data_IF_231052682863
#
_entry.id   IF_231052682863
#
_cell.length_a   1.000
_cell.length_b   1.000
_cell.length_c   1.000
_cell.angle_alpha   90.00
_cell.angle_beta   90.00
_cell.angle_gamma   90.00
#
_symmetry.space_group_name_H-M   'P 1'
#
loop_
_entity.id
_entity.type
_entity.pdbx_description
1 polymer ?
#
# COMPACT_ATOMS: atom_id res chain seq x y z
N UNK A 1 -3.86 15.87 20.61
CA UNK A 1 -5.27 15.27 20.48
C UNK A 1 -5.97 14.37 22.18
N UNK A 2 -4.44 13.84 23.14
CA UNK A 2 -5.15 13.93 24.44
C UNK A 2 -5.76 14.62 25.28
N UNK A 3 -5.02 15.61 25.03
CA UNK A 3 -6.25 16.57 25.70
C UNK A 3 -7.76 16.70 25.44
N UNK A 4 -8.53 16.72 23.80
CA UNK A 4 -9.62 16.81 23.80
C UNK A 4 -10.66 15.33 24.32
N UNK A 5 -9.55 14.35 24.36
CA UNK A 5 -10.17 13.16 24.62
C UNK A 5 -10.20 12.76 26.53
N UNK A 6 -9.49 13.41 27.02
CA UNK A 6 -9.52 13.71 28.48
C UNK A 6 -10.73 14.91 28.64
N UNK A 7 -10.80 15.77 28.33
CA UNK A 7 -12.21 16.41 28.24
C UNK A 7 -13.18 15.77 27.50
N UNK A 8 -12.99 14.36 27.28
CA UNK A 8 -14.51 14.21 26.78
C UNK A 8 -14.75 12.56 27.78
N UNK A 9 -13.51 12.83 28.91
CA UNK A 9 -13.94 11.13 29.84
C UNK A 9 -13.33 10.52 29.76
N UNK A 10 -12.15 10.21 28.53
CA UNK A 10 -11.65 9.25 28.74
C UNK A 10 -10.34 9.31 29.34
N UNK A 11 -9.90 8.67 30.84
CA UNK A 11 -8.59 8.23 31.57
C UNK A 11 -7.63 7.90 30.54
N UNK A 12 -6.53 8.75 30.41
CA UNK A 12 -5.48 8.35 29.21
C UNK A 12 -4.05 8.95 30.37
N UNK A 13 -3.43 8.03 30.91
CA UNK A 13 -1.96 8.49 31.53
C UNK A 13 -1.33 9.20 30.85
N UNK A 14 -1.06 10.73 31.06
CA UNK A 14 -0.34 11.64 30.26
C UNK A 14 0.70 12.38 31.82
N UNK A 15 1.44 13.58 30.71
CA UNK A 15 2.56 14.32 31.64
C UNK A 15 2.31 15.83 30.82
N UNK A 16 2.20 16.63 31.72
CA UNK A 16 1.82 18.52 31.34
C UNK A 16 3.11 18.70 30.17
N UNK A 17 4.28 18.09 30.26
CA UNK A 17 5.53 18.55 29.18
C UNK A 17 4.99 18.83 27.99
N UNK A 18 4.33 17.98 27.02
CA UNK A 18 3.49 18.27 25.85
C UNK A 18 2.68 18.82 25.49
N UNK A 19 2.17 19.97 26.45
CA UNK A 19 1.10 20.67 26.33
C UNK A 19 1.30 22.13 25.67
N UNK A 20 0.82 23.06 25.24
CA UNK A 20 0.98 23.95 24.71
C UNK A 20 1.17 25.49 25.52
N UNK A 21 1.90 25.89 25.89
CA UNK A 21 2.71 26.88 27.17
C UNK A 21 2.83 26.09 27.97
N UNK A 22 3.43 25.01 28.30
CA UNK A 22 4.43 24.48 29.22
C UNK A 22 5.55 24.97 29.06
N UNK A 23 6.04 25.59 30.11
CA UNK A 23 8.15 26.28 30.37
C UNK A 23 8.48 25.22 30.39
N UNK A 24 9.77 24.81 30.34
CA UNK A 24 10.20 23.47 30.64
C UNK A 24 11.45 24.04 31.47
N UNK A 25 11.95 25.80 31.81
CA UNK A 25 12.34 26.05 33.11
C UNK A 25 11.72 26.24 33.89
N UNK A 26 10.47 26.73 34.37
CA UNK A 26 9.44 26.78 35.19
C UNK A 26 9.37 25.18 35.74
N UNK A 27 8.70 24.42 34.99
CA UNK A 27 7.88 23.06 34.99
C UNK A 27 6.72 23.42 35.03
N UNK A 28 5.76 24.48 34.44
CA UNK A 28 4.75 24.96 34.59
C UNK A 28 4.09 25.22 33.69
N UNK A 29 2.86 24.73 33.77
CA UNK A 29 1.78 25.03 32.59
C UNK A 29 0.94 26.15 32.84
N UNK A 30 1.11 27.14 31.69
CA UNK A 30 0.31 28.51 31.19
C UNK A 30 -1.16 28.27 31.09
N UNK A 31 -2.27 28.02 31.92
CA UNK A 31 -3.38 27.19 31.31
C UNK A 31 -4.22 28.39 30.64
N UNK A 32 -3.93 29.79 30.18
CA UNK A 32 -4.47 30.95 29.71
C UNK A 32 -3.53 30.71 28.15
N UNK A 33 -2.49 30.42 27.94
CA UNK A 33 -1.90 29.87 27.29
C UNK A 33 -2.48 28.39 26.00
N UNK A 34 -2.94 27.62 27.37
CA UNK A 34 -3.13 26.40 26.53
C UNK A 34 -4.86 26.67 26.11
N UNK A 35 -5.55 27.35 26.93
CA UNK A 35 -6.80 27.54 26.56
C UNK A 35 -6.83 28.69 25.33
N UNK A 36 -6.24 29.24 25.24
CA UNK A 36 -5.97 29.77 23.31
C UNK A 36 -5.94 28.64 22.84
N UNK A 37 -4.89 27.75 22.89
CA UNK A 37 -4.55 26.89 21.56
C UNK A 37 -5.85 26.42 21.15
N UNK A 38 -6.62 25.59 22.16
CA UNK A 38 -7.84 24.81 22.61
C UNK A 38 -8.83 25.76 21.15
N UNK A 39 -9.21 27.10 21.85
CA UNK A 39 -9.87 27.57 21.00
C UNK A 39 -9.08 28.78 19.34
N UNK A 40 -7.96 28.06 19.21
CA UNK A 40 -7.68 28.54 17.72
C UNK A 40 -6.83 30.10 17.77
N UNK A 41 -6.65 30.52 19.13
CA UNK A 41 -6.54 32.27 18.92
C UNK A 41 -4.98 32.39 18.36
N UNK A 42 -4.66 31.00 18.32
CA UNK A 42 -2.90 31.94 17.40
C UNK A 42 -3.16 31.46 16.26
N UNK A 43 -4.52 30.74 15.24
CA UNK A 43 -5.05 31.08 13.98
C UNK A 43 -5.49 32.48 14.02
N UNK A 44 -6.52 32.84 14.98
CA UNK A 44 -7.03 34.31 15.06
C UNK A 44 -5.33 35.70 14.72
N UNK A 45 -4.59 35.52 15.76
CA UNK A 45 -3.37 36.25 15.73
C UNK A 45 -2.77 36.25 14.21
N UNK A 46 -2.38 34.99 13.91
CA UNK A 46 -1.67 34.90 12.95
C UNK A 46 -2.93 36.10 11.20
N UNK A 47 -3.85 35.09 11.32
CA UNK A 47 -5.02 36.17 10.44
C UNK A 47 -5.30 37.68 10.74
N UNK A 48 -4.63 38.19 12.17
CA UNK A 48 -4.83 39.90 12.13
C UNK A 48 -3.13 40.07 11.28
N UNK A 49 -2.41 39.33 11.87
CA UNK A 49 -0.98 40.02 11.36
C UNK A 49 -0.96 40.08 10.11
N UNK A 50 -1.14 38.99 9.41
CA UNK A 50 -1.12 38.46 7.82
C UNK A 50 -1.59 39.74 7.33
N UNK A 51 -3.37 40.42 7.32
CA UNK A 51 -4.06 41.29 7.17
C UNK A 51 -3.32 42.43 7.16
N UNK A 52 -2.47 42.37 8.46
CA UNK A 52 -1.91 43.96 8.08
C UNK A 52 -0.57 43.77 7.56
N UNK A 53 0.27 42.92 7.57
CA UNK A 53 1.40 43.08 7.09
C UNK A 53 1.28 42.43 5.49
N UNK A 54 1.10 41.63 5.61
CA UNK A 54 0.87 41.27 3.85
C UNK A 54 -0.75 40.67 3.32
N UNK A 55 -1.25 41.55 2.24
CA UNK A 55 -2.44 41.19 1.87
C UNK A 55 -2.83 40.04 1.38
N UNK A 56 -1.33 39.81 0.00
CA UNK A 56 -1.03 39.11 -1.04
C UNK A 56 -0.99 37.67 -0.68
N UNK A 57 0.11 37.58 0.92
CA UNK A 57 -0.46 36.11 1.68
C UNK A 57 -1.42 35.92 2.22
N UNK A 58 -2.92 36.62 2.69
CA UNK A 58 -3.61 36.23 3.19
C UNK A 58 -4.63 35.86 2.25
N UNK A 59 -5.02 35.79 1.19
CA UNK A 59 -5.83 35.49 -0.16
C UNK A 59 -5.35 33.70 0.14
N UNK A 60 -3.97 33.46 -0.74
CA UNK A 60 -3.88 31.83 -0.86
C UNK A 60 -4.28 30.97 0.47
N UNK A 61 -3.69 31.85 2.02
CA UNK A 61 -3.50 30.60 3.07
C UNK A 61 -4.59 30.66 3.78
N UNK A 62 -6.23 32.01 3.56
CA UNK A 62 -7.44 31.77 4.35
C UNK A 62 -8.63 31.41 3.04
N UNK A 63 -8.23 31.31 2.08
CA UNK A 63 -9.55 30.94 0.52
C UNK A 63 -10.64 30.42 1.18
N UNK A 64 -10.42 29.17 2.21
CA UNK A 64 -11.34 28.56 1.95
C UNK A 64 -12.15 29.78 3.10
N UNK A 65 -11.66 30.15 4.33
CA UNK A 65 -12.34 30.71 5.21
C UNK A 65 -12.95 32.27 4.37
N UNK A 66 -12.39 32.61 3.53
CA UNK A 66 -13.14 33.56 2.87
C UNK A 66 -14.30 33.13 2.29
N UNK A 67 -14.44 31.93 1.61
CA UNK A 67 -15.46 31.20 0.66
C UNK A 67 -16.68 31.12 1.48
N UNK A 68 -16.31 30.48 2.77
CA UNK A 68 -16.93 30.46 4.26
C UNK A 68 -17.54 31.88 4.91
N UNK A 69 -17.08 33.01 4.45
CA UNK A 69 -17.40 34.31 5.52
C UNK A 69 -16.91 34.26 6.70
N UNK A 70 -15.99 33.32 7.30
CA UNK A 70 -15.29 33.16 8.76
C UNK A 70 -14.56 34.37 8.71
N UNK A 71 -14.24 35.23 9.74
CA UNK A 71 -13.56 36.41 9.92
C UNK A 71 -12.40 35.62 11.16
N UNK A 72 -11.68 36.58 11.55
CA UNK A 72 -10.41 36.09 12.75
C UNK A 72 -11.24 36.44 14.29
N UNK A 73 -12.26 37.05 14.74
CA UNK A 73 -13.26 37.32 15.61
C UNK A 73 -14.09 35.85 16.19
N UNK A 74 -14.50 35.51 14.55
CA UNK A 74 -16.05 34.59 14.34
C UNK A 74 -14.98 33.07 15.33
N UNK A 75 -14.11 33.15 15.03
CA UNK A 75 -13.54 31.67 15.20
C UNK A 75 -13.54 30.93 16.61
N UNK A 76 -13.19 31.57 17.31
CA UNK A 76 -13.03 31.27 19.35
C UNK A 76 -14.94 30.86 19.31
N UNK A 77 -15.35 31.62 19.02
CA UNK A 77 -17.10 31.46 19.02
C UNK A 77 -17.54 29.95 17.86
N UNK A 78 -17.12 30.14 16.99
CA UNK A 78 -17.01 28.62 15.88
C UNK A 78 -16.80 27.81 16.80
N UNK A 79 -15.61 27.07 17.28
CA UNK A 79 -14.92 25.92 18.32
C UNK A 79 -15.94 25.57 19.49
N UNK A 80 -16.24 26.80 20.16
CA UNK A 80 -17.28 26.62 21.07
C UNK A 80 -18.63 25.80 20.50
N UNK A 81 -19.65 26.00 19.45
CA UNK A 81 -20.68 26.38 19.02
C UNK A 81 -20.29 24.28 18.85
N UNK A 82 -19.15 24.16 17.86
CA UNK A 82 -18.89 23.06 17.58
C UNK A 82 -18.67 21.79 18.64
N UNK A 83 -17.95 22.21 19.71
CA UNK A 83 -17.66 21.48 20.95
C UNK A 83 -19.30 21.12 21.59
N UNK A 84 -20.00 22.15 21.18
CA UNK A 84 -21.39 21.85 22.03
C UNK A 84 -21.64 20.83 21.07
N UNK A 85 -21.68 21.29 19.95
CA UNK A 85 -22.69 20.01 19.48
C UNK A 85 -22.10 18.88 19.25
N UNK A 86 -20.80 18.30 19.00
CA UNK A 86 -20.23 17.14 19.72
C UNK A 86 -20.71 16.79 20.90
N UNK A 87 -20.97 17.17 21.92
CA UNK A 87 -21.39 16.89 22.87
C UNK A 87 -22.80 16.37 23.13
N UNK A 88 -23.71 17.50 22.43
CA UNK A 88 -25.04 16.84 22.46
C UNK A 88 -25.42 15.74 21.45
N UNK A 89 -24.57 15.15 19.88
CA UNK A 89 -24.58 14.34 19.23
C UNK A 89 -23.39 13.22 18.89
N UNK A 90 -22.89 12.51 20.03
CA UNK A 90 -21.42 12.24 19.59
C UNK A 90 -21.91 10.84 18.68
N UNK A 91 -22.92 10.46 18.03
CA UNK A 91 -23.32 9.63 17.08
C UNK A 91 -22.25 9.74 15.43
N UNK A 92 -21.73 8.81 15.17
CA UNK A 92 -21.10 8.75 14.22
C UNK A 92 -21.79 8.59 13.04
N UNK A 93 -22.01 9.94 12.07
CA UNK A 93 -23.15 9.91 10.40
C UNK A 93 -22.53 8.80 9.68
N UNK A 94 -22.84 7.54 8.81
CA UNK A 94 -22.25 6.81 8.21
C UNK A 94 -22.19 7.75 7.33
N UNK A 95 -21.39 7.84 5.81
CA UNK A 95 -21.51 7.71 4.37
C UNK A 95 -22.76 7.54 4.06
N UNK A 96 -23.31 7.83 3.32
CA UNK A 96 -24.89 7.77 2.25
C UNK A 96 -24.27 7.32 1.08
N UNK A 97 -22.66 7.33 0.31
CA UNK A 97 -22.31 7.05 -0.83
C UNK A 97 -22.78 5.58 -1.17
N UNK A 98 -23.55 5.75 -2.03
CA UNK A 98 -23.48 4.09 -2.25
C UNK A 98 -22.14 3.21 -2.80
N UNK A 99 -21.99 2.09 -2.23
CA UNK A 99 -20.77 1.30 -2.14
C UNK A 99 -20.71 1.22 -3.69
N UNK A 100 -19.22 1.29 -4.67
CA UNK A 100 -19.34 1.19 -5.79
C UNK A 100 -19.62 -0.39 -6.42
N UNK A 101 -20.59 -0.71 -7.26
CA UNK A 101 -20.89 -2.09 -7.52
C UNK A 101 -20.29 -2.81 -8.26
N UNK A 102 -18.86 -2.57 -8.32
CA UNK A 102 -17.62 -3.14 -8.61
C UNK A 102 -16.34 -2.63 -8.43
N UNK A 103 -15.48 -3.26 -7.86
CA UNK A 103 -14.20 -3.11 -7.25
C UNK A 103 -13.67 -3.04 -8.61
N UNK A 104 -12.95 -1.87 -9.42
CA UNK A 104 -12.06 -1.64 -10.17
C UNK A 104 -10.94 -1.97 -9.89
N UNK A 105 -10.25 -3.09 -10.39
CA UNK A 105 -9.35 -3.64 -9.77
C UNK A 105 -8.20 -3.19 -11.10
N UNK A 106 -7.36 -2.81 -10.90
CA UNK A 106 -6.07 -2.18 -11.45
C UNK A 106 -5.10 -3.49 -11.76
N UNK A 107 -4.90 -4.21 -11.31
CA UNK A 107 -4.03 -5.91 -11.93
C UNK A 107 -5.31 -6.30 -12.44
N UNK A 108 -4.24 -7.41 -13.30
CA UNK A 108 -5.04 -7.83 -14.27
C UNK A 108 -5.44 -9.37 -13.63
N UNK A 109 -6.88 -9.35 -14.48
CA UNK A 109 -7.41 -10.94 -13.75
C UNK A 109 -6.72 -12.19 -14.16
N UNK A 110 -6.80 -13.20 -13.48
CA UNK A 110 -6.13 -14.21 -13.88
C UNK A 110 -6.28 -15.32 -14.69
N UNK A 111 -5.71 -15.46 -15.61
CA UNK A 111 -6.19 -16.03 -17.34
C UNK A 111 -6.61 -17.32 -16.45
N UNK A 112 -7.67 -17.96 -17.08
CA UNK A 112 -8.43 -19.39 -17.39
C UNK A 112 -7.49 -20.26 -17.86
N UNK A 113 -7.42 -21.57 -17.67
CA UNK A 113 -6.97 -22.88 -18.32
C UNK A 113 -7.06 -22.44 -19.79
N UNK A 114 -8.08 -22.67 -20.10
CA UNK A 114 -7.99 -22.37 -21.57
C UNK A 114 -7.03 -21.53 -22.86
N UNK A 115 -7.30 -19.98 -21.80
CA UNK A 115 -7.20 -18.97 -22.43
C UNK A 115 -5.33 -19.39 -22.52
N UNK A 116 -4.65 -19.80 -20.92
CA UNK A 116 -3.28 -20.45 -21.13
C UNK A 116 -2.97 -21.54 -21.93
N UNK A 117 -3.89 -22.48 -22.37
CA UNK A 117 -3.84 -23.35 -23.30
C UNK A 117 -3.44 -22.74 -24.36
N UNK A 118 -4.53 -21.64 -24.97
CA UNK A 118 -4.41 -21.16 -26.24
C UNK A 118 -3.30 -19.88 -26.44
N UNK A 119 -2.49 -19.68 -25.73
CA UNK A 119 -1.64 -18.58 -25.20
C UNK A 119 0.02 -19.76 -25.63
N UNK A 120 -0.45 -20.77 -25.39
CA UNK A 120 0.64 -21.74 -25.46
C UNK A 120 0.67 -22.35 -27.07
N UNK A 121 -0.41 -22.93 -27.22
CA UNK A 121 -0.71 -23.45 -28.88
C UNK A 121 -0.07 -21.81 -29.59
N UNK A 122 -0.74 -20.78 -29.64
CA UNK A 122 -0.28 -19.67 -30.34
C UNK A 122 0.91 -19.37 -30.43
N UNK A 123 2.03 -19.14 -29.29
CA UNK A 123 3.40 -19.10 -29.30
C UNK A 123 3.91 -20.34 -29.75
N UNK A 124 3.55 -21.47 -29.97
CA UNK A 124 4.35 -22.43 -30.19
C UNK A 124 4.62 -22.21 -32.08
N UNK A 125 2.95 -22.18 -32.57
CA UNK A 125 2.69 -21.43 -33.98
C UNK A 125 3.37 -20.72 -34.59
N UNK A 126 3.87 -19.61 -33.88
CA UNK A 126 4.77 -18.15 -34.06
C UNK A 126 6.32 -19.07 -33.76
N UNK A 127 6.88 -19.82 -33.10
CA UNK A 127 7.98 -20.10 -33.28
C UNK A 127 8.41 -21.36 -34.08
N UNK A 128 7.10 -21.97 -34.66
CA UNK A 128 7.52 -22.94 -35.66
C UNK A 128 7.71 -22.41 -37.29
N UNK A 129 6.40 -21.33 -37.18
CA UNK A 129 6.71 -20.51 -38.52
C UNK A 129 8.18 -19.54 -38.59
N UNK A 130 8.31 -19.06 -37.60
CA UNK A 130 9.74 -18.27 -37.57
C UNK A 130 10.94 -19.27 -37.83
N UNK A 131 10.72 -20.60 -37.84
CA UNK A 131 12.37 -22.00 -37.73
C UNK A 131 11.81 -22.66 -39.15
N UNK A 132 11.79 -21.81 -40.25
CA UNK A 132 11.52 -22.36 -41.78
C UNK A 132 11.76 -21.45 -42.52
N UNK A 133 12.41 -20.78 -43.52
CA UNK A 133 13.87 -21.46 -43.66
C UNK A 133 15.35 -20.88 -43.45
N UNK A 134 16.65 -20.67 -43.36
CA UNK A 134 17.63 -19.93 -43.50
C UNK A 134 17.63 -20.71 -45.60
N UNK A 135 17.73 -19.77 -46.13
CA UNK A 135 18.22 -20.08 -47.82
C UNK A 135 20.00 -20.07 -47.62
N UNK A 136 20.01 -20.99 -48.50
CA UNK A 136 21.08 -21.44 -48.72
C UNK A 136 22.67 -21.82 -47.66
N UNK A 137 23.03 -23.15 -47.47
CA UNK A 137 24.42 -23.54 -47.45
C UNK A 137 23.96 -24.62 -47.80
N UNK A 138 24.40 -25.70 -48.74
CA UNK A 138 24.88 -27.22 -48.12
C UNK A 138 25.85 -27.21 -47.40
N UNK A 139 25.61 -28.31 -46.37
CA UNK A 139 25.83 -29.66 -46.01
C UNK A 139 25.82 -30.09 -44.85
N UNK A 140 25.36 -31.08 -44.99
CA UNK A 140 25.64 -32.52 -43.57
C UNK A 140 24.49 -32.51 -42.53
N UNK A 141 23.20 -33.74 -43.18
CA UNK A 141 23.29 -34.62 -42.55
C UNK A 141 21.63 -35.46 -42.56
N UNK A 142 20.97 -36.22 -42.91
CA UNK A 142 19.89 -36.87 -43.19
C UNK A 142 18.93 -36.89 -41.56
N UNK A 143 17.88 -36.09 -41.27
CA UNK A 143 16.57 -36.67 -41.16
C UNK A 143 16.56 -38.06 -39.87
N UNK A 144 17.12 -38.60 -39.24
CA UNK A 144 16.96 -39.73 -39.07
C UNK A 144 17.65 -39.57 -37.30
N UNK A 145 17.63 -38.46 -36.78
CA UNK A 145 18.25 -38.26 -34.96
C UNK A 145 17.16 -37.96 -34.00
N UNK A 146 15.73 -38.24 -34.19
CA UNK A 146 15.01 -38.04 -32.74
C UNK A 146 14.40 -39.22 -32.37
N UNK A 147 14.10 -40.31 -33.34
CA UNK A 147 13.45 -41.62 -33.45
C UNK A 147 14.17 -42.65 -32.80
N UNK A 148 15.85 -42.57 -32.89
CA UNK A 148 16.47 -43.23 -32.03
C UNK A 148 16.36 -43.40 -30.90
N UNK A 149 16.48 -42.20 -29.97
CA UNK A 149 16.47 -41.91 -28.61
C UNK A 149 15.45 -42.44 -27.67
N UNK A 150 14.14 -42.81 -28.16
CA UNK A 150 13.72 -43.57 -27.29
C UNK A 150 13.75 -44.63 -27.11
N UNK A 151 14.34 -45.28 -27.74
CA UNK A 151 14.70 -47.35 -27.57
C UNK A 151 15.91 -47.63 -27.04
N UNK A 152 16.84 -46.35 -26.68
CA UNK A 152 17.83 -46.54 -25.94
C UNK A 152 17.54 -46.14 -24.62
N UNK A 153 16.73 -45.38 -24.05
CA UNK A 153 16.98 -44.74 -23.12
C UNK A 153 16.30 -46.09 -21.77
N UNK A 154 15.12 -47.05 -22.77
CA UNK A 154 14.76 -48.33 -22.07
C UNK A 154 15.34 -49.01 -21.49
N UNK A 155 16.81 -49.32 -22.33
CA UNK A 155 17.69 -50.26 -22.29
C UNK A 155 19.09 -49.83 -21.24
N UNK A 156 18.93 -48.50 -21.26
CA UNK A 156 20.06 -48.37 -20.26
C UNK A 156 19.88 -48.24 -18.78
N UNK A 157 18.13 -48.13 -18.64
CA UNK A 157 17.55 -48.26 -17.23
C UNK A 157 17.63 -49.76 -16.51
N UNK A 158 17.69 -50.64 -17.69
CA UNK A 158 17.04 -51.74 -17.41
C UNK A 158 18.90 -52.40 -17.23
N UNK A 159 19.93 -52.36 -17.57
CA UNK A 159 21.96 -52.79 -17.71
C UNK A 159 22.08 -51.95 -16.28
N UNK A 160 21.34 -50.53 -15.79
CA UNK A 160 21.57 -49.80 -14.60
C UNK A 160 21.07 -50.71 -12.93
N UNK A 161 20.09 -50.94 -13.41
CA UNK A 161 19.53 -52.24 -11.96
C UNK A 161 20.33 -53.46 -11.81
N UNK A 162 20.41 -53.98 -13.18
CA UNK A 162 21.91 -55.55 -13.15
C UNK A 162 23.17 -55.07 -12.70
N UNK A 163 23.94 -53.85 -13.06
CA UNK A 163 24.92 -53.72 -12.27
C UNK A 163 24.91 -53.12 -10.94
N UNK A 164 24.38 -52.52 -10.26
CA UNK A 164 23.82 -52.26 -9.14
C UNK A 164 24.28 -53.42 -7.62
N UNK A 165 23.20 -54.59 -8.41
CA UNK A 165 23.02 -55.85 -7.71
C UNK A 165 24.29 -56.44 -7.73
N UNK A 166 25.40 -56.64 -8.74
CA UNK A 166 26.43 -57.25 -8.55
C UNK A 166 27.48 -56.91 -8.09
N UNK A 167 27.49 -55.48 -7.40
CA UNK A 167 29.13 -54.77 -6.57
C UNK A 167 28.57 -54.89 -5.47
N UNK A 168 27.16 -55.66 -4.70
CA UNK A 168 26.98 -55.87 -3.37
C UNK A 168 26.98 -56.88 -3.17
N UNK A 169 27.69 -57.79 -3.65
CA UNK A 169 27.48 -59.34 -3.34
C UNK A 169 29.32 -59.57 -3.13
N UNK A 170 30.31 -59.02 -3.38
CA UNK A 170 31.52 -59.92 -3.47
C UNK A 170 32.13 -58.96 -2.24
N UNK A 171 31.21 -58.58 -0.71
CA UNK A 171 32.28 -57.64 0.40
C UNK A 171 31.62 -58.75 1.48
N UNK A 172 30.80 -60.11 1.56
CA UNK A 172 30.36 -60.42 2.82
C UNK A 172 30.63 -62.08 2.08
N UNK A 173 31.04 -62.65 2.48
CA UNK A 173 31.85 -63.98 2.91
C UNK A 173 32.92 -64.70 3.28
N UNK A 174 33.70 -64.06 4.10
CA UNK A 174 34.21 -64.83 5.33
C UNK A 174 35.30 -65.85 4.92
N UNK A 175 36.06 -66.66 5.48
CA UNK A 175 36.77 -66.10 7.16
C UNK A 175 37.63 -65.51 7.63
#
# INVERSE_FOLDING_TARGET
MAEGALDGGLDIPHSEKRFAGFKKDDKQLDADIHRKYIYGAHVTDYMKNLAEEEPEKYQPHFSEFIQKGIEAEDMEALYKKVHAAIGADPSMVKSTKQPPKEHNRYNPRKLTYEQRKASLVERLNQLNSSTIKPKNLLTCLPLNYIKERYVTSVRFLVAWKFLITSVSLQCFVCP
#
